data_IF_814247616589
#
_entry.id   IF_814247616589
#
_cell.length_a   1.000
_cell.length_b   1.000
_cell.length_c   1.000
_cell.angle_alpha   90.00
_cell.angle_beta   90.00
_cell.angle_gamma   90.00
#
_symmetry.space_group_name_H-M   'P 1'
#
loop_
_entity.id
_entity.type
_entity.pdbx_description
1 polymer ?
#
# COMPACT_ATOMS: atom_id res chain seq x y z
N UNK A 1 53.61 -28.48 -48.06
CA UNK A 1 53.06 -29.26 -46.76
C UNK A 1 52.68 -28.34 -46.26
N UNK A 2 51.14 -29.06 -45.85
CA UNK A 2 50.42 -28.42 -45.13
C UNK A 2 50.53 -27.27 -44.01
N UNK A 3 50.62 -26.34 -44.13
CA UNK A 3 49.93 -25.63 -42.32
C UNK A 3 48.86 -24.51 -42.66
N UNK A 4 47.45 -25.26 -42.36
CA UNK A 4 45.92 -24.87 -42.43
C UNK A 4 45.98 -24.79 -40.65
N UNK A 5 45.75 -23.25 -40.17
CA UNK A 5 45.87 -23.28 -38.83
C UNK A 5 45.19 -21.46 -38.26
N UNK A 6 43.65 -21.65 -38.80
CA UNK A 6 42.67 -21.13 -37.44
C UNK A 6 42.79 -19.49 -37.88
N UNK A 7 42.31 -18.70 -38.38
CA UNK A 7 41.42 -17.34 -38.38
C UNK A 7 40.44 -17.88 -37.24
N UNK A 8 40.59 -17.70 -35.98
CA UNK A 8 40.04 -17.70 -34.86
C UNK A 8 39.17 -15.87 -34.61
N UNK A 9 37.96 -15.85 -35.55
CA UNK A 9 36.85 -14.64 -35.18
C UNK A 9 36.46 -15.23 -33.99
N UNK A 10 37.19 -13.83 -32.97
CA UNK A 10 35.96 -13.90 -31.63
C UNK A 10 35.05 -13.11 -32.03
N UNK A 11 34.34 -14.09 -32.59
CA UNK A 11 32.70 -13.11 -32.73
C UNK A 11 31.99 -12.67 -31.35
N UNK A 12 32.15 -11.44 -30.25
CA UNK A 12 31.47 -11.47 -29.31
C UNK A 12 30.09 -11.17 -29.68
N UNK A 13 29.40 -12.30 -29.33
CA UNK A 13 28.36 -12.35 -29.63
C UNK A 13 27.89 -12.19 -28.15
N UNK A 14 27.97 -10.77 -27.63
CA UNK A 14 27.28 -10.01 -26.91
C UNK A 14 25.77 -10.05 -26.18
N UNK A 15 25.42 -11.80 -25.94
CA UNK A 15 24.33 -12.06 -25.18
C UNK A 15 23.90 -11.13 -24.02
N UNK A 16 22.97 -9.93 -24.36
CA UNK A 16 22.30 -9.44 -23.67
C UNK A 16 21.76 -9.99 -22.79
N UNK A 17 22.04 -11.00 -21.86
CA UNK A 17 20.76 -11.39 -20.64
C UNK A 17 19.96 -10.28 -20.19
N UNK A 18 18.79 -10.29 -20.97
CA UNK A 18 17.80 -9.27 -20.02
C UNK A 18 18.00 -10.37 -18.30
N UNK A 19 18.94 -9.24 -17.43
CA UNK A 19 18.96 -9.94 -16.07
C UNK A 19 16.78 -10.48 -15.79
N UNK A 20 16.72 -11.11 -15.52
CA UNK A 20 15.71 -11.60 -14.99
C UNK A 20 15.13 -11.30 -13.79
N UNK A 21 13.87 -10.64 -13.19
CA UNK A 21 13.81 -10.29 -12.15
C UNK A 21 13.47 -11.23 -10.79
N UNK A 22 14.23 -11.02 -9.98
CA UNK A 22 14.44 -11.93 -8.88
C UNK A 22 13.36 -11.93 -8.47
N UNK A 23 12.77 -12.97 -7.39
CA UNK A 23 12.23 -13.64 -6.40
C UNK A 23 12.79 -12.71 -4.88
N UNK A 24 11.79 -12.62 -4.13
CA UNK A 24 12.66 -12.01 -3.05
C UNK A 24 13.46 -12.81 -2.01
N UNK A 25 13.07 -14.03 -2.11
CA UNK A 25 13.89 -14.99 -2.04
C UNK A 25 15.67 -15.41 -2.47
N UNK A 26 15.78 -14.99 -3.89
CA UNK A 26 16.54 -15.26 -4.58
C UNK A 26 17.54 -13.86 -4.31
N UNK A 27 16.70 -12.76 -3.72
CA UNK A 27 17.60 -11.15 -3.82
C UNK A 27 17.89 -10.94 -3.04
N UNK A 28 17.26 -11.60 -1.72
CA UNK A 28 17.80 -10.98 0.09
C UNK A 28 18.87 -12.60 0.38
N UNK A 29 18.35 -13.31 0.02
CA UNK A 29 19.41 -14.47 0.29
C UNK A 29 18.86 -15.72 1.38
N UNK A 30 17.58 -15.22 2.22
CA UNK A 30 16.60 -16.09 3.02
C UNK A 30 15.18 -15.92 2.50
N UNK A 31 14.05 -16.53 2.97
CA UNK A 31 12.88 -16.37 2.30
C UNK A 31 12.21 -15.14 3.50
N UNK A 32 11.38 -14.81 2.64
CA UNK A 32 10.65 -13.49 3.50
C UNK A 32 9.62 -14.55 4.49
N UNK A 33 9.33 -13.91 5.81
CA UNK A 33 9.34 -14.35 7.31
C UNK A 33 10.27 -15.32 7.73
N UNK A 34 11.20 -15.45 7.57
CA UNK A 34 12.61 -15.99 8.15
C UNK A 34 13.07 -14.77 9.09
N UNK A 35 13.22 -13.34 8.90
CA UNK A 35 13.59 -12.61 9.41
C UNK A 35 13.14 -11.41 8.75
N UNK A 36 13.23 -10.39 9.82
CA UNK A 36 12.75 -8.51 9.25
C UNK A 36 13.70 -8.50 8.12
N UNK A 37 13.28 -8.04 7.07
CA UNK A 37 13.63 -7.20 6.40
C UNK A 37 14.60 -5.55 6.44
N UNK A 38 15.32 -5.10 6.46
CA UNK A 38 15.44 -3.61 6.94
C UNK A 38 15.42 -2.71 5.72
N UNK A 39 14.60 -1.67 6.37
CA UNK A 39 14.13 -1.16 5.15
C UNK A 39 14.97 -0.58 3.54
N UNK A 40 16.05 -0.25 3.72
CA UNK A 40 17.12 -0.37 2.57
C UNK A 40 17.05 -1.52 1.52
N UNK A 41 16.70 -2.80 2.57
CA UNK A 41 16.64 -4.04 1.35
C UNK A 41 15.46 -4.04 0.84
N UNK A 42 13.96 -3.16 1.59
CA UNK A 42 13.45 -3.42 0.56
C UNK A 42 12.98 -2.65 -0.26
N UNK A 43 13.60 -1.07 0.01
CA UNK A 43 13.97 -0.60 -1.28
C UNK A 43 14.98 -0.77 -2.57
N UNK A 44 15.84 -1.48 -2.01
CA UNK A 44 16.57 -1.98 -2.78
C UNK A 44 16.17 -3.06 -3.95
N UNK A 45 15.08 -4.11 -3.24
CA UNK A 45 14.42 -4.98 -3.64
C UNK A 45 13.49 -4.19 -4.92
N UNK A 46 12.35 -3.17 -4.26
CA UNK A 46 11.99 -2.38 -5.25
C UNK A 46 12.30 -2.28 -6.13
N UNK A 47 14.23 -1.41 -6.67
CA UNK A 47 14.61 -1.04 -7.51
C UNK A 47 15.09 -1.91 -8.45
N UNK A 48 15.62 -3.15 -7.76
CA UNK A 48 15.82 -4.19 -8.45
C UNK A 48 14.47 -4.71 -9.62
N UNK A 49 13.28 -4.71 -8.70
CA UNK A 49 12.06 -5.21 -9.69
C UNK A 49 12.10 -3.98 -10.58
N UNK A 50 12.22 -3.08 -10.58
CA UNK A 50 11.64 -1.54 -11.46
C UNK A 50 13.13 -1.84 -12.46
N UNK A 51 14.08 -1.92 -12.21
CA UNK A 51 15.63 -2.35 -12.98
C UNK A 51 15.20 -3.15 -14.11
N UNK A 52 14.52 -4.44 -13.94
CA UNK A 52 13.92 -5.74 -14.15
C UNK A 52 13.12 -5.55 -14.79
N UNK A 53 12.08 -4.80 -14.95
CA UNK A 53 10.93 -5.02 -15.31
C UNK A 53 10.46 -3.28 -15.42
N UNK A 54 11.45 -2.68 -16.82
CA UNK A 54 11.02 -1.07 -16.92
C UNK A 54 9.97 -0.85 -17.80
N UNK A 55 9.55 -1.70 -18.48
CA UNK A 55 7.95 -1.73 -19.13
C UNK A 55 6.83 -1.93 -18.59
N UNK A 56 6.66 -2.46 -17.10
CA UNK A 56 5.82 -2.71 -16.17
C UNK A 56 5.89 -1.68 -14.85
N UNK A 57 7.07 -1.45 -14.43
CA UNK A 57 7.05 -0.62 -13.12
C UNK A 57 7.54 0.52 -13.49
N UNK A 58 7.17 1.44 -12.81
CA UNK A 58 8.10 2.65 -12.54
C UNK A 58 8.32 3.00 -11.06
N UNK A 59 9.44 3.16 -10.48
CA UNK A 59 10.08 3.29 -9.57
C UNK A 59 10.11 5.02 -9.22
N UNK A 60 9.55 5.55 -7.93
CA UNK A 60 9.74 6.94 -7.52
C UNK A 60 9.85 7.49 -6.22
N UNK A 61 10.58 7.91 -6.11
CA UNK A 61 11.10 8.83 -4.68
C UNK A 61 10.42 9.90 -4.69
N UNK A 62 9.61 9.85 -3.99
CA UNK A 62 8.47 11.11 -3.93
C UNK A 62 9.01 11.77 -2.12
N UNK A 63 9.86 11.36 -1.63
CA UNK A 63 10.19 12.09 -0.34
C UNK A 63 11.03 11.76 0.60
N UNK A 64 11.94 12.33 1.83
CA UNK A 64 12.80 11.57 2.27
C UNK A 64 12.04 12.38 4.08
N UNK A 65 12.66 11.26 4.89
CA UNK A 65 11.70 11.29 6.24
C UNK A 65 13.16 12.13 6.79
N UNK A 66 12.41 12.43 8.39
CA UNK A 66 13.38 13.35 8.58
C UNK A 66 14.86 12.25 9.45
N UNK A 67 14.91 11.49 9.67
CA UNK A 67 16.17 10.48 9.61
C UNK A 67 16.86 10.73 8.06
N UNK A 68 16.31 10.71 7.16
CA UNK A 68 16.69 10.76 5.92
C UNK A 68 16.49 9.71 4.63
N UNK A 69 15.85 8.70 4.89
CA UNK A 69 15.18 7.46 4.68
C UNK A 69 14.26 7.49 3.42
N UNK A 70 14.48 7.30 2.29
CA UNK A 70 13.59 7.49 1.11
C UNK A 70 12.43 6.98 1.37
N UNK A 71 11.14 7.51 0.66
CA UNK A 71 9.86 7.74 0.74
C UNK A 71 9.71 6.97 -0.85
N UNK A 72 9.20 5.92 -1.11
CA UNK A 72 8.99 5.16 -2.59
C UNK A 72 7.43 5.29 -3.03
N UNK A 73 7.21 5.12 -4.67
CA UNK A 73 5.85 4.54 -5.09
C UNK A 73 6.51 3.98 -6.26
N UNK A 74 5.90 2.78 -6.34
CA UNK A 74 6.39 2.08 -7.22
C UNK A 74 4.64 1.53 -8.29
N UNK A 75 4.42 2.06 -9.46
CA UNK A 75 3.61 2.33 -10.74
C UNK A 75 3.62 0.89 -11.03
N UNK A 76 2.62 0.34 -11.11
CA UNK A 76 2.75 -1.32 -11.96
C UNK A 76 1.62 -1.30 -12.67
N UNK A 77 1.96 -1.88 -13.80
CA UNK A 77 0.50 -2.55 -14.77
C UNK A 77 0.83 -3.13 -16.32
N UNK A 78 0.37 -3.35 -17.25
CA UNK A 78 0.53 -3.53 -18.69
C UNK A 78 1.86 -2.41 -18.92
N UNK A 79 2.13 -3.06 -20.23
CA UNK A 79 3.03 -2.14 -20.94
C UNK A 79 2.93 -1.20 -21.33
N UNK A 80 1.51 -1.52 -22.03
CA UNK A 80 -0.10 -0.67 -22.65
C UNK A 80 0.39 0.56 -21.58
N UNK A 81 -0.36 -0.14 -20.74
CA UNK A 81 -0.94 0.84 -19.98
C UNK A 81 0.09 2.10 -18.89
N UNK A 82 1.66 1.21 -18.82
CA UNK A 82 2.45 2.20 -18.17
C UNK A 82 2.79 2.95 -19.41
N UNK A 83 2.96 2.73 -20.80
CA UNK A 83 3.55 3.79 -21.38
C UNK A 83 2.20 5.13 -21.68
N UNK A 84 1.30 4.60 -21.49
CA UNK A 84 0.06 5.76 -21.08
C UNK A 84 0.14 6.14 -20.16
N UNK A 85 0.53 6.10 -18.75
CA UNK A 85 0.75 6.35 -17.29
C UNK A 85 0.47 7.48 -17.46
N UNK A 86 0.74 8.99 -17.94
CA UNK A 86 0.30 10.03 -17.67
C UNK A 86 -0.86 10.48 -17.95
N UNK A 87 -1.33 10.05 -19.04
CA UNK A 87 -2.85 10.39 -19.83
C UNK A 87 -3.50 9.52 -18.44
N UNK A 88 -3.66 8.23 -18.09
CA UNK A 88 -4.20 7.61 -16.95
C UNK A 88 -4.57 8.40 -15.93
N UNK A 89 -3.44 8.89 -15.41
CA UNK A 89 -3.53 9.85 -14.36
C UNK A 89 -3.99 11.31 -14.42
N UNK A 90 -3.81 11.80 -15.75
CA UNK A 90 -4.30 12.83 -15.84
C UNK A 90 -6.15 12.94 -16.05
N UNK A 91 -6.20 11.99 -16.76
CA UNK A 91 -7.47 11.37 -17.10
C UNK A 91 -8.51 11.23 -15.66
N UNK A 92 -7.71 10.52 -14.97
CA UNK A 92 -8.49 10.71 -13.34
C UNK A 92 -8.57 11.95 -12.69
N UNK A 93 -7.64 12.82 -13.17
CA UNK A 93 -8.40 13.94 -12.63
C UNK A 93 -9.34 15.29 -13.77
N UNK A 94 -9.36 14.08 -14.49
CA UNK A 94 -10.64 14.87 -15.28
C UNK A 94 -11.44 14.32 -14.81
N UNK A 95 -11.94 12.91 -14.21
CA UNK A 95 -12.48 12.10 -13.96
C UNK A 95 -13.75 13.01 -12.28
N UNK A 96 -12.33 13.29 -11.79
CA UNK A 96 -12.36 14.28 -10.57
C UNK A 96 -12.65 15.77 -10.67
N UNK A 97 -13.21 16.18 -11.82
CA UNK A 97 -13.01 17.57 -12.21
C UNK A 97 -11.94 18.59 -11.63
N UNK A 98 -10.83 18.10 -11.49
CA UNK A 98 -9.73 19.27 -10.86
C UNK A 98 -8.90 19.49 -11.87
N UNK A 99 -8.46 18.60 -12.86
CA UNK A 99 -8.09 18.87 -14.23
C UNK A 99 -8.04 20.46 -14.98
N UNK A 100 -6.66 20.95 -15.04
CA UNK A 100 -6.66 22.59 -15.45
C UNK A 100 -6.98 22.26 -17.25
N UNK A 101 -7.05 20.95 -17.57
CA UNK A 101 -6.88 20.84 -19.63
C UNK A 101 -7.86 21.24 -19.74
N UNK A 102 -9.46 21.07 -19.04
CA UNK A 102 -10.80 21.13 -19.66
C UNK A 102 -10.86 20.07 -20.81
N UNK A 103 -10.12 19.01 -20.89
CA UNK A 103 -10.56 17.70 -21.95
C UNK A 103 -11.96 17.15 -21.17
N UNK A 104 -12.43 16.02 -22.10
CA UNK A 104 -13.48 15.92 -21.23
C UNK A 104 -12.46 14.36 -20.85
N UNK A 105 -13.26 13.54 -19.82
CA UNK A 105 -12.77 12.57 -19.05
C UNK A 105 -13.52 11.24 -19.85
N UNK A 106 -12.48 10.35 -19.70
CA UNK A 106 -12.85 8.82 -20.32
C UNK A 106 -13.21 7.35 -19.26
N UNK A 107 -14.17 7.19 -19.20
CA UNK A 107 -14.45 6.19 -18.02
C UNK A 107 -14.15 4.85 -18.76
N UNK A 108 -13.67 4.50 -19.96
CA UNK A 108 -13.11 3.46 -20.07
C UNK A 108 -11.77 3.21 -19.76
N UNK A 109 -10.62 4.07 -19.41
CA UNK A 109 -9.52 4.03 -18.73
C UNK A 109 -9.36 3.01 -17.75
N UNK A 110 -8.19 2.21 -17.29
CA UNK A 110 -8.02 1.10 -15.68
C UNK A 110 -8.26 2.23 -14.43
N UNK A 111 -8.26 1.59 -13.63
CA UNK A 111 -8.56 2.23 -12.57
C UNK A 111 -7.60 2.04 -11.70
N UNK A 112 -7.18 2.80 -10.87
CA UNK A 112 -6.23 3.01 -10.16
C UNK A 112 -6.61 2.33 -8.80
N UNK A 113 -5.29 1.79 -7.92
CA UNK A 113 -5.54 1.25 -6.91
C UNK A 113 -4.42 1.32 -6.25
N UNK A 114 -4.28 1.65 -4.55
CA UNK A 114 -3.14 2.51 -3.96
C UNK A 114 -3.24 1.23 -2.80
N UNK A 115 -2.13 0.51 -2.66
CA UNK A 115 -1.47 0.08 -1.68
C UNK A 115 -0.38 0.40 -0.45
N UNK A 116 -0.98 0.40 0.86
CA UNK A 116 -0.14 1.04 1.78
C UNK A 116 0.18 0.53 2.60
N UNK A 117 2.06 0.47 3.09
CA UNK A 117 2.55 -0.49 4.07
C UNK A 117 2.68 0.06 4.91
N UNK A 118 2.97 -0.30 6.28
CA UNK A 118 3.91 -0.16 7.17
C UNK A 118 3.58 1.65 7.72
N UNK A 119 2.35 1.98 8.10
CA UNK A 119 2.63 3.42 8.62
C UNK A 119 2.81 3.57 9.98
N UNK A 120 2.10 2.25 10.63
CA UNK A 120 3.00 1.94 12.11
C UNK A 120 4.57 1.09 11.98
N UNK A 121 5.60 1.78 11.88
CA UNK A 121 7.06 1.47 11.78
C UNK A 121 7.16 -0.11 12.44
N UNK A 122 6.41 -0.42 13.64
CA UNK A 122 6.51 -1.45 14.41
C UNK A 122 5.67 -2.72 13.63
N UNK A 123 4.50 -2.60 12.87
CA UNK A 123 3.77 -3.36 12.21
C UNK A 123 4.46 -4.25 10.92
N UNK A 124 5.57 -4.17 11.05
CA UNK A 124 6.22 -4.78 9.99
C UNK A 124 6.10 -6.03 8.72
N UNK A 125 4.85 -6.74 9.15
CA UNK A 125 4.80 -7.85 8.39
C UNK A 125 4.16 -7.62 6.64
N UNK A 126 3.83 -5.98 6.73
CA UNK A 126 3.22 -5.45 5.91
C UNK A 126 4.35 -5.28 4.91
N UNK A 127 5.43 -5.08 5.21
CA UNK A 127 6.56 -4.75 4.40
C UNK A 127 7.12 -5.67 3.22
N UNK A 128 7.03 -6.90 4.46
CA UNK A 128 7.07 -7.90 3.57
C UNK A 128 6.42 -8.31 2.48
N UNK A 129 4.72 -8.17 2.68
CA UNK A 129 3.97 -9.02 1.98
C UNK A 129 3.94 -7.91 0.81
N UNK A 130 4.93 -6.45 1.15
CA UNK A 130 4.48 -5.35 -0.37
C UNK A 130 5.47 -6.39 -1.22
N UNK A 131 7.01 -6.78 -0.78
CA UNK A 131 7.26 -7.38 -1.49
C UNK A 131 7.07 -8.46 -2.27
N UNK A 132 6.51 -9.26 -1.81
CA UNK A 132 6.09 -10.89 -2.44
C UNK A 132 4.67 -10.15 -3.55
N UNK A 133 4.11 -9.13 -3.07
CA UNK A 133 3.05 -8.07 -3.94
C UNK A 133 3.37 -8.47 -4.92
N UNK A 134 4.75 -7.43 -5.30
CA UNK A 134 5.42 -6.47 -6.56
C UNK A 134 5.67 -7.37 -7.26
N UNK A 135 6.57 -8.58 -6.82
CA UNK A 135 6.97 -9.84 -7.02
C UNK A 135 5.42 -10.46 -8.47
N UNK A 136 4.96 -11.23 -7.63
CA UNK A 136 3.49 -11.84 -7.72
C UNK A 136 3.11 -10.62 -9.03
N UNK A 137 2.74 -9.43 -9.15
CA UNK A 137 2.43 -9.06 -10.28
C UNK A 137 3.26 -8.52 -11.48
N UNK A 138 4.29 -8.87 -11.60
CA UNK A 138 5.91 -8.55 -12.13
C UNK A 138 6.27 -10.12 -12.49
N UNK A 139 5.78 -11.06 -11.85
CA UNK A 139 6.42 -12.58 -12.38
C UNK A 139 5.38 -12.78 -13.77
N UNK A 140 6.47 -13.14 -14.62
CA UNK A 140 5.84 -13.48 -15.96
C UNK A 140 5.25 -15.15 -15.90
N UNK A 141 5.16 -16.28 -14.90
CA UNK A 141 4.32 -17.24 -14.87
C UNK A 141 3.47 -16.74 -14.00
N UNK A 142 3.19 -15.55 -13.31
CA UNK A 142 1.53 -15.34 -12.96
C UNK A 142 0.53 -14.91 -13.76
N UNK A 143 -0.48 -15.13 -14.55
CA UNK A 143 -0.57 -14.95 -15.49
C UNK A 143 -2.33 -13.95 -15.26
N UNK A 144 -2.70 -14.67 -13.97
CA UNK A 144 -3.78 -13.81 -13.88
C UNK A 144 -3.17 -12.69 -13.14
N UNK A 145 -2.34 -12.26 -12.77
CA UNK A 145 -2.12 -10.76 -12.55
C UNK A 145 -1.83 -10.26 -14.14
N UNK A 146 -1.19 -10.94 -15.21
CA UNK A 146 -1.38 -9.91 -16.52
C UNK A 146 -2.77 -9.66 -16.70
N UNK A 147 -3.47 -10.54 -16.79
CA UNK A 147 -5.19 -10.22 -17.02
C UNK A 147 -5.66 -9.01 -16.37
N UNK A 148 -5.58 -8.95 -14.67
CA UNK A 148 -5.88 -8.06 -13.80
C UNK A 148 -5.74 -6.27 -13.93
N UNK A 149 -4.14 -6.62 -14.53
CA UNK A 149 -3.39 -5.68 -14.85
C UNK A 149 -3.85 -4.73 -15.92
N UNK A 150 -4.68 -5.36 -16.99
CA UNK A 150 -4.80 -4.40 -18.01
C UNK A 150 -6.09 -3.31 -17.99
N UNK A 151 -7.04 -3.66 -16.69
CA UNK A 151 -7.60 -3.06 -15.94
C UNK A 151 -7.16 -2.09 -15.28
N UNK A 152 -6.20 -2.83 -14.47
CA UNK A 152 -5.74 -1.48 -13.39
C UNK A 152 -4.28 -0.76 -12.95
N UNK A 153 -4.30 0.30 -12.59
CA UNK A 153 -2.35 0.44 -12.30
C UNK A 153 -2.76 0.79 -10.81
N UNK A 154 -1.57 -0.24 -10.63
CA UNK A 154 -1.20 -0.42 -9.27
C UNK A 154 -0.36 0.27 -8.56
N UNK A 155 -0.43 0.88 -7.47
CA UNK A 155 0.57 2.01 -6.85
C UNK A 155 0.70 1.45 -5.54
N UNK A 156 2.26 1.07 -4.88
CA UNK A 156 2.25 0.23 -3.88
C UNK A 156 3.46 1.41 -3.17
N UNK A 157 3.00 1.94 -1.83
CA UNK A 157 3.95 3.07 -0.96
C UNK A 157 4.17 1.22 -0.17
N UNK A 158 5.51 0.85 -0.05
CA UNK A 158 5.88 -0.02 0.22
C UNK A 158 6.59 0.21 1.70
N UNK A 159 6.19 1.19 2.63
CA UNK A 159 7.00 2.01 3.95
C UNK A 159 6.62 2.84 4.01
N UNK A 160 5.97 3.72 4.54
CA UNK A 160 5.34 5.07 4.55
C UNK A 160 5.85 5.73 6.18
N UNK A 161 6.36 4.91 6.78
CA UNK A 161 7.63 4.90 8.42
C UNK A 161 8.15 4.18 8.23
N UNK A 162 9.17 4.63 7.70
CA UNK A 162 10.91 3.66 7.33
C UNK A 162 11.21 4.17 8.79
N UNK A 163 11.40 5.18 9.44
CA UNK A 163 11.92 5.71 10.55
C UNK A 163 11.63 4.72 11.73
N UNK A 164 10.61 4.62 11.77
CA UNK A 164 10.08 3.53 13.18
C UNK A 164 9.98 2.32 12.64
N UNK A 165 9.88 1.75 11.41
CA UNK A 165 9.96 0.80 10.63
C UNK A 165 11.79 0.01 11.15
N UNK A 166 13.23 1.06 10.68
CA UNK A 166 14.10 0.65 10.98
C UNK A 166 14.42 0.48 13.06
N UNK A 167 13.95 1.48 13.98
CA UNK A 167 13.79 1.28 15.01
C UNK A 167 13.24 -0.07 15.78
N UNK A 168 11.93 -0.59 15.23
CA UNK A 168 11.82 -1.74 15.48
C UNK A 168 12.42 -2.95 15.38
N UNK A 169 12.98 -3.20 13.56
CA UNK A 169 13.69 -4.05 13.28
C UNK A 169 15.50 -4.18 13.23
N UNK A 170 15.71 -3.23 13.60
CA UNK A 170 17.52 -2.90 14.24
C UNK A 170 17.54 -3.60 15.72
N UNK A 171 16.03 -3.21 16.65
CA UNK A 171 16.13 -3.49 17.83
C UNK A 171 15.59 -4.99 17.66
N UNK A 172 14.67 -5.82 17.13
CA UNK A 172 14.63 -7.08 16.99
C UNK A 172 16.02 -8.26 16.72
N UNK A 173 16.31 -7.17 15.20
CA UNK A 173 16.99 -7.86 14.89
C UNK A 173 18.85 -8.28 16.06
N UNK A 174 18.78 -7.10 16.37
CA UNK A 174 20.22 -7.90 18.14
C UNK A 174 19.54 -8.28 19.10
N UNK A 175 18.41 -8.80 19.44
CA UNK A 175 17.82 -9.34 20.25
C UNK A 175 17.13 -11.41 20.17
N UNK A 176 16.59 -11.00 18.76
CA UNK A 176 15.98 -12.86 17.98
C UNK A 176 17.70 -13.28 17.77
N UNK A 177 17.21 -14.41 18.73
CA UNK A 177 17.92 -15.65 18.70
C UNK A 177 18.07 -16.49 17.27
N UNK A 178 19.27 -17.79 16.75
CA UNK A 178 19.31 -18.60 15.66
C UNK A 178 18.37 -19.00 15.37
N UNK A 179 17.25 -19.07 16.70
CA UNK A 179 15.81 -19.96 16.44
C UNK A 179 14.57 -18.49 17.33
N UNK A 180 13.70 -18.43 16.67
CA UNK A 180 13.13 -17.51 17.48
C UNK A 180 12.24 -18.02 18.64
N UNK A 181 11.69 -17.60 19.43
CA UNK A 181 11.43 -17.83 20.97
C UNK A 181 10.05 -17.50 21.26
N UNK A 182 9.00 -18.45 20.65
CA UNK A 182 7.47 -18.34 20.85
C UNK A 182 6.56 -17.74 22.14
N UNK A 183 7.36 -17.45 22.89
CA UNK A 183 6.78 -17.34 24.18
C UNK A 183 6.61 -15.64 24.33
N UNK A 184 5.12 -15.07 24.42
CA UNK A 184 5.67 -14.09 24.58
C UNK A 184 6.22 -13.03 25.79
N UNK A 185 6.59 -13.77 26.86
CA UNK A 185 7.45 -13.15 28.16
C UNK A 185 9.08 -13.04 28.14
N UNK A 186 9.45 -13.42 26.18
CA UNK A 186 10.73 -13.25 25.69
C UNK A 186 11.03 -11.85 25.72
N UNK A 187 12.43 -11.44 25.67
CA UNK A 187 12.88 -10.45 24.89
C UNK A 187 12.71 -10.22 24.00
N UNK A 188 12.53 -11.20 23.23
CA UNK A 188 11.97 -11.10 21.32
C UNK A 188 10.44 -10.06 21.31
N UNK A 189 9.59 -10.16 22.30
CA UNK A 189 8.50 -9.78 22.22
C UNK A 189 8.31 -8.51 23.24
N UNK A 190 9.49 -7.33 23.89
CA UNK A 190 9.54 -6.94 24.61
C UNK A 190 9.99 -5.43 23.78
N UNK A 191 9.66 -5.01 23.14
CA UNK A 191 10.13 -3.92 22.61
C UNK A 191 10.40 -2.76 23.57
N UNK A 192 11.44 -1.86 23.30
CA UNK A 192 11.67 -1.02 24.16
C UNK A 192 11.18 0.48 23.70
N UNK A 193 11.63 1.58 25.06
CA UNK A 193 10.87 3.03 24.54
C UNK A 193 12.11 3.58 24.05
N UNK A 194 11.91 4.80 22.87
CA UNK A 194 10.85 4.77 22.24
C UNK A 194 10.89 3.37 21.31
N UNK A 195 9.52 2.85 20.92
CA UNK A 195 8.94 1.73 20.04
C UNK A 195 9.07 2.61 18.73
N UNK A 196 8.80 1.68 17.92
CA UNK A 196 8.86 1.91 16.32
C UNK A 196 7.73 2.20 15.43
N UNK A 197 6.43 1.84 16.47
CA UNK A 197 5.38 2.71 15.88
C UNK A 197 5.31 3.85 15.43
N UNK A 198 5.75 4.94 16.17
CA UNK A 198 5.58 6.44 15.16
C UNK A 198 6.82 6.85 14.93
N UNK A 199 6.73 7.94 13.97
CA UNK A 199 7.99 8.26 13.17
C UNK A 199 9.04 8.75 14.00
N UNK A 200 9.97 9.43 13.63
CA UNK A 200 10.95 10.24 14.26
C UNK A 200 10.91 11.20 15.31
N UNK A 201 9.36 11.67 15.01
CA UNK A 201 9.14 12.97 16.12
C UNK A 201 8.19 12.33 17.39
N UNK A 202 7.72 11.17 17.16
CA UNK A 202 7.10 10.04 17.90
C UNK A 202 5.66 10.04 17.80
N UNK A 203 5.25 10.99 16.18
CA UNK A 203 3.68 11.44 16.09
C UNK A 203 3.61 9.99 15.27
N UNK A 204 1.90 9.52 15.64
CA UNK A 204 0.89 8.89 15.21
C UNK A 204 0.99 9.42 13.40
N UNK A 205 1.93 8.59 12.32
CA UNK A 205 1.46 9.39 11.07
C UNK A 205 0.18 8.39 10.33
N UNK A 206 -0.77 7.51 11.35
CA UNK A 206 -2.59 7.31 11.01
C UNK A 206 -3.21 8.24 11.53
N UNK A 207 -2.99 9.34 11.90
CA UNK A 207 -3.62 9.96 12.42
C UNK A 207 -3.01 11.58 11.67
N UNK A 208 -2.59 11.91 10.85
CA UNK A 208 -1.77 12.64 10.29
C UNK A 208 -2.44 13.49 9.17
N UNK A 209 -3.08 12.02 8.00
CA UNK A 209 -3.72 12.26 6.84
C UNK A 209 -4.48 13.40 6.70
N UNK A 210 -5.16 14.12 7.26
CA UNK A 210 -5.29 15.23 7.98
C UNK A 210 -4.83 16.64 7.82
N UNK A 211 -3.90 16.82 9.13
CA UNK A 211 -3.75 17.81 9.65
C UNK A 211 -2.25 17.90 9.07
N UNK A 212 -1.27 17.41 8.34
CA UNK A 212 -0.39 17.65 7.82
C UNK A 212 1.20 17.93 8.65
N UNK A 213 1.03 17.34 9.29
CA UNK A 213 1.79 17.84 10.73
C UNK A 213 3.29 17.58 10.22
N UNK A 214 3.29 16.33 9.98
CA UNK A 214 4.85 15.74 9.89
C UNK A 214 5.33 15.74 8.32
N UNK A 215 6.54 15.83 8.42
CA UNK A 215 7.02 15.43 6.47
C UNK A 215 6.50 14.69 5.76
N UNK A 216 6.52 13.10 6.15
CA UNK A 216 6.02 11.76 5.98
C UNK A 216 4.74 12.38 4.99
N UNK A 217 4.24 12.83 5.51
CA UNK A 217 2.76 13.07 5.42
C UNK A 217 2.47 14.36 4.30
N UNK A 218 3.04 15.03 4.45
CA UNK A 218 2.83 16.82 3.83
C UNK A 218 3.72 16.12 2.31
N UNK A 219 4.71 15.16 2.21
CA UNK A 219 5.68 14.59 0.87
C UNK A 219 4.29 13.69 -0.06
N UNK A 220 3.41 12.99 1.40
CA UNK A 220 2.68 11.78 0.61
C UNK A 220 1.27 12.26 0.00
N UNK A 221 0.94 13.73 0.42
CA UNK A 221 -0.49 13.70 0.18
C UNK A 221 -0.40 14.64 -1.07
N UNK A 222 0.26 15.27 -1.62
CA UNK A 222 0.84 15.62 -2.67
C UNK A 222 1.05 14.99 -3.45
N UNK A 223 1.36 13.52 -3.66
CA UNK A 223 1.79 12.37 -4.53
C UNK A 223 0.28 12.04 -4.75
N UNK A 224 -0.51 12.31 -3.42
CA UNK A 224 -1.69 11.21 -3.14
C UNK A 224 -3.23 12.12 -4.52
N UNK A 225 -2.93 13.53 -3.96
CA UNK A 225 -3.67 14.14 -4.83
C UNK A 225 -3.50 14.66 -6.18
N UNK A 226 -1.96 14.04 -6.68
CA UNK A 226 -2.01 14.16 -8.25
C UNK A 226 -2.50 12.84 -9.22
N UNK A 227 -3.31 11.61 -8.21
CA UNK A 227 -3.64 10.42 -8.55
C UNK A 227 -4.97 10.30 -7.79
N UNK A 228 -5.39 10.60 -6.98
CA UNK A 228 -6.54 10.67 -6.32
C UNK A 228 -7.53 9.06 -7.25
N UNK A 229 -6.78 7.74 -6.34
CA UNK A 229 -7.21 6.03 -6.49
C UNK A 229 -8.36 6.19 -6.44
N UNK A 230 -8.95 4.73 -6.85
CA UNK A 230 -10.15 4.80 -6.84
C UNK A 230 -10.47 3.50 -5.67
N UNK A 231 -9.36 2.53 -5.24
CA UNK A 231 -9.28 1.75 -3.89
C UNK A 231 -7.95 2.39 -3.45
N UNK A 232 -8.15 2.26 -1.83
CA UNK A 232 -7.24 2.58 -1.21
C UNK A 232 -7.22 1.42 0.10
N UNK A 233 -5.60 1.15 0.15
CA UNK A 233 -5.69 0.11 1.49
C UNK A 233 -4.48 0.27 2.31
N UNK A 234 -4.87 0.82 3.37
CA UNK A 234 -3.91 0.81 4.99
C UNK A 234 -3.80 -0.06 5.31
N UNK A 235 -2.25 -1.20 5.19
CA UNK A 235 -2.09 -2.15 5.60
C UNK A 235 -1.71 -2.16 7.23
N UNK A 236 -2.68 -2.68 8.02
CA UNK A 236 -1.48 -2.38 9.48
C UNK A 236 -1.45 -4.12 10.51
N UNK A 237 -1.22 -4.06 11.69
CA UNK A 237 -1.14 -5.11 12.53
C UNK A 237 -1.72 -4.33 14.15
N UNK A 238 -2.21 -5.61 14.54
CA UNK A 238 -3.28 -5.55 15.91
C UNK A 238 -2.39 -6.36 16.85
N UNK A 239 -3.31 -6.45 17.83
CA UNK A 239 -2.53 -7.69 19.46
C UNK A 239 -2.46 -9.30 18.58
N UNK A 240 -1.24 -9.79 18.79
CA UNK A 240 -1.30 -10.73 18.85
C UNK A 240 -2.39 -12.41 18.64
N UNK A 241 -3.12 -12.18 19.74
CA UNK A 241 -4.21 -12.70 19.58
C UNK A 241 -5.94 -12.38 19.24
N UNK A 242 -5.91 -11.24 18.29
CA UNK A 242 -6.46 -11.33 17.23
C UNK A 242 -6.66 -11.38 16.43
N UNK A 243 -7.63 -12.01 15.88
CA UNK A 243 -7.94 -12.71 14.12
C UNK A 243 -7.63 -12.05 13.18
N UNK A 244 -7.85 -11.60 12.13
CA UNK A 244 -7.25 -10.49 11.01
C UNK A 244 -8.87 -9.85 10.79
N UNK A 245 -8.39 -8.43 10.68
CA UNK A 245 -9.77 -8.09 9.99
C UNK A 245 -9.47 -7.33 8.91
N UNK A 246 -10.78 -7.50 8.32
CA UNK A 246 -10.90 -6.79 6.44
C UNK A 246 -12.15 -6.11 6.66
N UNK A 247 -12.65 -4.83 5.78
CA UNK A 247 -13.43 -4.44 5.43
C UNK A 247 -14.81 -5.41 4.96
N UNK A 248 -15.95 -5.43 5.84
CA UNK A 248 -16.50 -3.71 5.61
C UNK A 248 -16.30 -3.36 7.22
N UNK A 249 -16.30 -1.86 7.40
CA UNK A 249 -16.44 -1.13 8.31
C UNK A 249 -17.34 -1.31 9.33
N UNK A 250 -17.25 -0.97 10.72
CA UNK A 250 -18.50 -1.42 11.54
C UNK A 250 -19.43 0.54 11.57
N UNK A 251 -20.46 0.01 11.91
CA UNK A 251 -21.66 1.10 12.17
C UNK A 251 -21.77 1.82 13.64
N UNK A 252 -21.93 3.18 13.15
CA UNK A 252 -22.22 4.10 12.22
C UNK A 252 -20.77 4.60 11.55
N UNK A 253 -21.56 4.81 10.34
CA UNK A 253 -20.85 5.52 9.25
C UNK A 253 -20.76 7.19 9.23
N UNK A 254 -19.95 7.96 8.89
CA UNK A 254 -20.33 9.30 8.11
C UNK A 254 -21.03 9.22 7.04
N UNK A 255 -21.94 10.43 7.29
CA UNK A 255 -23.05 10.37 5.98
C UNK A 255 -22.62 10.70 4.80
N UNK A 256 -21.34 11.33 4.54
CA UNK A 256 -21.06 11.46 3.59
C UNK A 256 -20.04 10.41 2.87
N UNK A 257 -20.12 8.99 3.28
CA UNK A 257 -19.79 7.88 2.34
C UNK A 257 -20.59 7.04 1.76
N UNK A 258 -20.30 7.64 0.69
CA UNK A 258 -21.74 6.74 -0.48
C UNK A 258 -21.92 5.13 -0.12
N UNK A 259 -23.15 5.02 -0.75
CA UNK A 259 -23.98 3.61 -0.49
C UNK A 259 -22.72 2.77 -1.69
N UNK A 260 -22.30 3.49 -2.93
CA UNK A 260 -21.16 2.33 -3.70
C UNK A 260 -19.93 1.81 -2.79
N UNK A 261 -19.58 2.72 -1.86
CA UNK A 261 -17.94 2.97 -1.28
C UNK A 261 -18.42 1.77 0.20
N UNK A 262 -19.47 1.94 0.49
CA UNK A 262 -19.87 0.47 1.48
C UNK A 262 -20.03 -0.71 0.70
N UNK A 263 -21.03 -0.57 -0.42
CA UNK A 263 -21.16 -1.26 -1.41
C UNK A 263 -19.44 -2.70 -1.78
N UNK A 264 -18.86 -1.47 -2.10
CA UNK A 264 -17.68 -1.83 -2.85
C UNK A 264 -16.62 -2.92 -1.20
N UNK A 265 -16.47 -2.29 -0.23
CA UNK A 265 -16.42 -2.96 1.17
C UNK A 265 -16.57 -4.11 1.34
N UNK A 266 -17.75 -4.52 0.99
CA UNK A 266 -18.45 -5.24 1.30
C UNK A 266 -18.22 -7.05 0.28
N UNK A 267 -17.89 -6.27 -1.32
CA UNK A 267 -17.78 -7.12 -1.91
C UNK A 267 -16.17 -7.66 -1.83
N UNK A 268 -15.21 -6.55 -1.44
CA UNK A 268 -13.70 -6.77 -1.13
C UNK A 268 -13.96 -7.90 0.11
N UNK A 269 -14.53 -7.63 0.96
CA UNK A 269 -14.34 -8.54 2.00
C UNK A 269 -14.78 -9.92 2.06
N UNK A 270 -15.81 -9.90 1.12
CA UNK A 270 -16.49 -11.66 1.00
C UNK A 270 -15.35 -12.49 0.18
N UNK A 271 -14.68 -11.12 -1.07
CA UNK A 271 -13.46 -12.29 -1.60
C UNK A 271 -12.43 -12.78 -0.32
N UNK A 272 -12.16 -11.79 0.21
CA UNK A 272 -11.09 -12.07 1.60
C UNK A 272 -11.79 -13.04 2.54
N UNK A 273 -12.81 -12.67 2.58
CA UNK A 273 -13.45 -14.33 3.17
C UNK A 273 -12.99 -15.58 2.65
N UNK A 274 -13.26 -15.43 1.50
CA UNK A 274 -13.56 -16.90 0.61
C UNK A 274 -11.88 -17.26 0.72
N UNK A 275 -11.08 -16.59 1.04
CA UNK A 275 -9.48 -16.78 0.57
C UNK A 275 -9.09 -17.40 2.22
N UNK A 276 -9.92 -16.99 2.95
CA UNK A 276 -9.45 -17.29 4.54
C UNK A 276 -10.17 -18.52 4.60
N UNK A 277 -11.40 -18.43 4.70
CA UNK A 277 -12.56 -20.11 4.96
C UNK A 277 -11.61 -21.77 4.18
N UNK A 278 -11.29 -20.47 2.99
CA UNK A 278 -10.72 -21.88 1.92
C UNK A 278 -8.93 -22.30 2.52
N UNK A 279 -8.39 -21.13 3.19
CA UNK A 279 -6.97 -21.68 3.91
C UNK A 279 -7.49 -21.91 5.33
N UNK A 280 -8.58 -21.83 6.57
CA UNK A 280 -8.57 -22.16 7.35
C UNK A 280 -8.47 -21.12 8.58
N UNK A 281 -7.88 -19.78 8.20
CA UNK A 281 -7.56 -18.99 9.00
C UNK A 281 -8.97 -17.72 9.49
N UNK A 282 -8.75 -17.72 10.79
CA UNK A 282 -9.33 -17.12 11.58
C UNK A 282 -9.29 -15.31 10.87
N UNK A 283 -10.46 -14.69 10.68
CA UNK A 283 -11.01 -13.32 10.31
C UNK A 283 -12.71 -13.00 11.48
N UNK A 284 -12.56 -11.31 11.33
CA UNK A 284 -13.54 -11.03 11.78
C UNK A 284 -13.96 -9.46 10.71
N UNK A 285 -15.23 -8.77 10.65
CA UNK A 285 -15.35 -7.83 10.11
C UNK A 285 -16.67 -6.87 10.64
N UNK A 286 -17.02 -6.05 10.71
CA UNK A 286 -17.89 -5.10 11.13
C UNK A 286 -18.23 -4.87 12.77
N UNK A 287 -16.92 -4.86 13.36
CA UNK A 287 -17.45 -5.26 14.95
C UNK A 287 -16.21 -3.85 15.29
N UNK A 288 -15.32 -3.09 14.67
CA UNK A 288 -14.68 -2.46 16.35
C UNK A 288 -14.14 -1.15 14.63
N UNK A 289 -13.54 -1.27 13.75
CA UNK A 289 -13.17 -0.25 12.99
C UNK A 289 -14.02 0.85 12.30
N UNK A 290 -14.31 1.85 12.71
CA UNK A 290 -15.37 2.82 12.14
C UNK A 290 -14.51 3.40 10.93
N UNK A 291 -15.37 4.53 10.01
CA UNK A 291 -15.16 5.36 9.44
C UNK A 291 -15.64 6.90 9.89
N UNK A 292 -15.80 7.48 10.67
CA UNK A 292 -16.13 8.65 11.41
C UNK A 292 -15.04 9.67 11.35
N UNK A 293 -13.88 9.43 11.70
CA UNK A 293 -12.50 10.14 12.07
C UNK A 293 -12.16 10.59 10.75
N UNK A 294 -11.81 11.50 9.98
CA UNK A 294 -11.11 12.15 8.88
C UNK A 294 -10.06 11.97 8.74
N UNK A 295 -8.87 11.58 9.99
CA UNK A 295 -7.43 12.26 9.36
C UNK A 295 -6.88 10.21 9.28
N UNK A 296 -7.57 9.13 9.15
CA UNK A 296 -7.24 7.58 8.57
C UNK A 296 -6.56 7.42 7.45
N UNK A 297 -5.92 6.45 7.37
CA UNK A 297 -5.78 5.89 5.63
C UNK A 297 -6.82 5.48 5.17
N UNK A 298 -7.59 5.18 5.63
CA UNK A 298 -8.76 4.65 5.02
C UNK A 298 -9.78 5.67 5.51
N UNK A 299 -10.19 6.52 5.98
CA UNK A 299 -11.63 7.51 6.13
C UNK A 299 -11.10 8.98 5.19
N UNK A 300 -10.03 9.30 5.19
CA UNK A 300 -9.19 10.64 4.22
C UNK A 300 -9.48 10.15 2.53
N UNK A 301 -8.94 9.13 2.51
CA UNK A 301 -9.57 8.75 1.33
C UNK A 301 -10.40 7.90 0.81
N UNK A 302 -11.65 7.82 1.20
CA UNK A 302 -13.30 7.97 1.38
C UNK A 302 -13.68 8.89 1.07
N UNK A 303 -13.28 10.72 1.72
CA UNK A 303 -13.52 11.76 1.67
C UNK A 303 -13.01 12.02 0.32
N UNK A 304 -12.14 11.74 -0.23
CA UNK A 304 -11.02 11.91 -1.62
C UNK A 304 -12.00 10.97 -2.97
N UNK A 305 -13.56 10.55 -2.32
CA UNK A 305 -14.13 9.11 -3.34
C UNK A 305 -13.40 7.95 -3.73
N UNK A 306 -12.51 8.00 -3.34
CA UNK A 306 -11.72 6.29 -3.10
C UNK A 306 -12.48 5.62 -2.13
N UNK A 307 -12.34 4.28 -2.30
CA UNK A 307 -12.83 3.39 -1.31
C UNK A 307 -11.31 2.93 -0.71
N UNK A 308 -11.70 3.54 0.52
CA UNK A 308 -10.46 3.30 1.79
C UNK A 308 -10.83 2.41 2.35
N UNK A 309 -10.01 1.35 2.93
CA UNK A 309 -10.12 0.16 3.63
C UNK A 309 -9.07 0.23 4.64
N UNK A 310 -8.64 -0.10 5.81
CA UNK A 310 -7.96 -0.69 7.25
C UNK A 310 -7.78 -2.17 6.97
N UNK A 311 -6.74 -3.04 7.14
CA UNK A 311 -6.31 -3.97 7.23
C UNK A 311 -5.82 -4.37 8.20
N UNK A 312 -5.90 -5.42 9.33
CA UNK A 312 -5.34 -5.68 10.27
C UNK A 312 -5.02 -7.24 10.31
N UNK A 313 -3.60 -7.05 10.70
CA UNK A 313 -3.12 -8.50 11.34
C UNK A 313 -2.69 -8.70 12.37
N UNK A 314 -3.16 -9.93 13.28
CA UNK A 314 -2.66 -10.13 14.59
C UNK A 314 -1.30 -9.99 14.69
N UNK A 315 -0.10 -9.68 15.45
CA UNK A 315 0.87 -9.45 15.42
C UNK A 315 1.49 -8.59 16.78
N UNK A 316 1.74 -6.89 16.19
CA UNK A 316 2.37 -5.88 16.19
C UNK A 316 3.65 -6.06 16.71
N UNK A 317 4.45 -4.93 17.30
CA UNK A 317 5.78 -5.21 18.09
C UNK A 317 5.71 -6.50 18.79
N UNK A 318 4.77 -6.91 19.32
CA UNK A 318 4.77 -8.12 20.29
C UNK A 318 4.95 -9.88 19.23
N UNK A 319 4.80 -9.22 18.04
CA UNK A 319 4.20 -10.39 17.24
C UNK A 319 6.22 -11.20 16.98
N UNK A 320 6.97 -10.64 16.80
CA UNK A 320 8.45 -10.95 16.64
C UNK A 320 8.53 -11.82 15.72
N UNK A 321 9.05 -12.93 15.14
CA UNK A 321 9.29 -13.87 14.28
C UNK A 321 8.35 -14.88 14.57
N UNK A 322 8.03 -15.28 15.55
CA UNK A 322 6.74 -16.30 15.53
C UNK A 322 6.10 -15.79 17.11
N UNK A 323 5.07 -16.17 17.71
CA UNK A 323 4.61 -16.02 19.10
C UNK A 323 3.66 -16.66 18.84
N UNK A 324 2.97 -17.27 20.78
CA UNK A 324 2.06 -18.32 20.87
C UNK A 324 0.69 -17.42 20.83
N UNK A 325 -0.18 -17.76 20.51
CA UNK A 325 -1.37 -16.79 21.07
C UNK A 325 -1.88 -17.76 22.28
N UNK A 326 -3.36 -17.41 22.66
CA UNK A 326 -4.28 -17.78 23.85
C UNK A 326 -4.77 -19.09 23.47
N UNK A 327 -4.42 -19.16 22.62
CA UNK A 327 -5.76 -20.44 21.56
C UNK A 327 -4.30 -21.88 21.56
N UNK A 328 -2.90 -21.53 21.97
CA UNK A 328 -2.04 -22.27 22.05
C UNK A 328 -1.80 -22.59 19.83
N UNK A 329 -1.86 -21.42 19.47
CA UNK A 329 -1.12 -21.44 18.05
C UNK A 329 -0.37 -20.67 17.53
N UNK A 330 0.88 -21.09 17.55
CA UNK A 330 1.94 -20.09 16.66
C UNK A 330 1.80 -19.45 15.52
N UNK A 331 1.63 -18.02 15.70
CA UNK A 331 1.61 -16.92 14.74
C UNK A 331 2.75 -16.52 14.08
N UNK A 332 3.57 -16.80 13.28
CA UNK A 332 4.60 -16.26 12.49
C UNK A 332 5.00 -15.21 11.45
N UNK A 333 5.80 -14.88 11.37
CA UNK A 333 6.10 -13.93 10.29
C UNK A 333 5.60 -14.09 9.14
N UNK A 334 5.81 -14.92 8.76
CA UNK A 334 5.33 -15.73 7.32
C UNK A 334 3.77 -15.64 7.22
N UNK A 335 2.71 -16.24 8.18
CA UNK A 335 1.56 -16.56 8.50
C UNK A 335 0.82 -14.75 8.48
N UNK A 336 1.39 -13.66 9.13
CA UNK A 336 1.67 -12.57 8.98
C UNK A 336 1.46 -11.90 7.91
N UNK A 337 3.06 -11.84 7.23
CA UNK A 337 3.30 -11.40 5.85
C UNK A 337 2.32 -12.33 4.47
N UNK A 338 1.93 -13.49 4.87
CA UNK A 338 1.17 -13.81 3.89
C UNK A 338 -0.35 -13.90 3.66
N UNK A 339 -0.85 -13.16 4.92
CA UNK A 339 -2.43 -12.68 5.41
C UNK A 339 -2.36 -11.54 4.05
N UNK A 340 -1.16 -10.49 4.74
CA UNK A 340 -1.48 -9.63 3.57
C UNK A 340 -1.48 -9.23 2.39
N UNK A 341 -0.54 -10.86 2.31
CA UNK A 341 -0.54 -10.53 0.57
C UNK A 341 -1.91 -11.23 -0.21
N UNK A 342 -2.36 -12.32 0.33
CA UNK A 342 -3.63 -12.92 0.39
C UNK A 342 -4.84 -11.58 0.15
N UNK A 343 -4.61 -10.93 1.04
CA UNK A 343 -6.08 -9.72 1.06
C UNK A 343 -5.42 -8.36 0.44
N UNK A 344 -4.58 -8.13 0.06
CA UNK A 344 -3.78 -7.62 -1.05
C UNK A 344 -4.33 -7.77 -2.30
N UNK A 345 -3.69 -9.05 -3.07
CA UNK A 345 -4.09 -9.70 -4.48
C UNK A 345 -6.05 -9.80 -4.63
N UNK A 346 -6.54 -10.47 -3.32
CA UNK A 346 -7.92 -10.67 -3.43
C UNK A 346 -8.12 -8.70 -3.71
N UNK A 347 -7.37 -8.22 -2.88
CA UNK A 347 -8.28 -6.37 -3.53
C UNK A 347 -7.99 -6.46 -4.89
N UNK A 348 -6.70 -6.50 -5.51
CA UNK A 348 -6.41 -6.15 -6.76
C UNK A 348 -7.45 -7.02 -7.72
N UNK A 349 -7.46 -8.09 -7.71
CA UNK A 349 -8.42 -9.36 -8.74
C UNK A 349 -10.02 -8.50 -8.35
N UNK A 350 -10.34 -7.90 -7.36
CA UNK A 350 -12.23 -8.09 -7.64
C UNK A 350 -12.00 -6.23 -8.15
N UNK A 351 -11.08 -5.49 -8.00
CA UNK A 351 -10.68 -4.26 -8.32
C UNK A 351 -10.49 -4.19 -10.32
N UNK A 352 -9.95 -5.20 -10.60
CA UNK A 352 -9.96 -5.38 -11.71
C UNK A 352 -10.86 -6.07 -12.78
N UNK A 353 -11.70 -6.63 -11.43
CA UNK A 353 -13.11 -7.39 -12.59
C UNK A 353 -14.31 -6.25 -12.40
N UNK A 354 -14.07 -5.19 -11.13
CA UNK A 354 -14.93 -4.66 -11.06
C UNK A 354 -14.41 -3.10 -11.90
N UNK A 355 -12.81 -2.82 -12.39
CA UNK A 355 -12.26 -1.61 -12.88
C UNK A 355 -13.30 -0.38 -13.42
N UNK A 356 -14.57 -0.73 -14.25
CA UNK A 356 -15.65 0.21 -15.39
C UNK A 356 -16.51 0.73 -14.05
N UNK A 357 -17.11 -0.30 -13.46
CA UNK A 357 -17.83 0.57 -12.49
C UNK A 357 -17.05 0.94 -11.10
N UNK A 358 -16.00 1.05 -10.79
CA UNK A 358 -15.06 1.81 -10.20
C UNK A 358 -14.85 3.37 -10.51
N UNK A 359 -14.57 3.00 -12.34
CA UNK A 359 -14.21 4.57 -12.57
C UNK A 359 -15.65 5.24 -12.80
N UNK A 360 -16.47 4.95 -13.11
CA UNK A 360 -17.62 5.53 -13.00
C UNK A 360 -18.77 6.06 -12.32
N UNK A 361 -18.33 5.02 -10.63
CA UNK A 361 -18.86 5.49 -9.52
C UNK A 361 -17.94 6.72 -8.92
N UNK A 362 -16.75 6.36 -9.40
CA UNK A 362 -15.59 7.65 -8.39
C UNK A 362 -15.73 9.00 -9.58
N UNK A 363 -16.54 8.72 -10.90
CA UNK A 363 -17.09 10.41 -11.45
C UNK A 363 -18.26 10.71 -10.77
N UNK A 364 -18.95 9.84 -10.72
CA UNK A 364 -20.40 10.19 -10.20
C UNK A 364 -20.54 11.00 -8.71
N UNK A 365 -19.24 10.52 -7.36
CA UNK A 365 -18.94 10.82 -6.39
C UNK A 365 -18.53 12.51 -6.57
N UNK A 366 -17.66 12.42 -7.36
CA UNK A 366 -16.94 14.28 -7.88
C UNK A 366 -18.49 15.08 -8.58
N UNK A 367 -18.82 14.54 -9.29
CA UNK A 367 -20.31 14.79 -9.74
C UNK A 367 -21.41 15.30 -8.76
N UNK A 368 -21.58 14.88 -8.35
CA UNK A 368 -22.87 14.68 -7.05
C UNK A 368 -21.79 16.00 -6.12
N UNK A 369 -20.80 15.84 -5.96
CA UNK A 369 -20.37 16.97 -4.93
C UNK A 369 -20.09 18.37 -5.64
N UNK A 370 -20.51 18.70 -6.85
CA UNK A 370 -20.60 19.23 -7.76
C UNK A 370 -21.85 20.50 -7.60
N UNK A 371 -22.76 19.38 -8.37
CA UNK A 371 -23.98 19.65 -8.74
C UNK A 371 -25.07 19.55 -7.82
N UNK A 372 -24.97 18.78 -6.62
CA UNK A 372 -25.76 18.36 -5.52
C UNK A 372 -24.95 17.86 -4.34
N UNK A 373 -24.43 18.85 -3.74
CA UNK A 373 -23.23 18.52 -2.54
C UNK A 373 -24.48 18.35 -1.37
N UNK A 374 -24.07 17.17 -0.56
CA UNK A 374 -24.50 16.70 0.54
C UNK A 374 -24.19 17.52 1.66
N UNK A 375 -25.06 17.72 2.62
CA UNK A 375 -25.30 18.27 3.58
C UNK A 375 -26.40 19.45 4.08
N UNK A 376 -26.55 19.83 5.20
CA UNK A 376 -27.32 21.26 5.22
C UNK A 376 -27.41 22.34 4.79
N UNK A 377 -25.92 22.41 4.42
CA UNK A 377 -25.54 23.69 3.65
C UNK A 377 -24.88 23.68 2.23
N UNK A 378 -25.33 24.56 1.32
CA UNK A 378 -24.71 24.58 0.17
C UNK A 378 -23.59 25.39 0.04
N UNK A 379 -22.97 25.92 1.37
CA UNK A 379 -21.66 26.68 1.16
C UNK A 379 -21.64 27.32 2.59
N UNK A 380 -19.95 26.72 2.56
CA UNK A 380 -20.08 27.47 3.95
C UNK A 380 -18.95 29.05 3.68
N UNK A 381 -19.14 30.15 4.36
CA UNK A 381 -18.31 31.30 4.06
C UNK A 381 -16.94 31.20 5.30
N UNK A 382 -15.83 31.05 5.41
CA UNK A 382 -14.89 31.19 6.00
C UNK A 382 -14.51 32.62 6.44
N UNK A 383 -14.31 33.47 7.64
CA UNK A 383 -14.14 34.82 7.47
C UNK A 383 -12.67 35.26 7.26
N UNK A 384 -12.40 35.78 6.80
CA UNK A 384 -11.10 36.27 6.26
C UNK A 384 -10.54 37.26 8.30
N UNK A 385 -9.76 36.62 8.44
CA UNK A 385 -8.52 37.06 9.86
C UNK A 385 -7.52 37.06 8.40
N UNK A 386 -6.77 38.29 9.13
CA UNK A 386 -5.35 39.04 8.89
C UNK A 386 -4.35 38.03 9.48
N UNK A 387 -4.90 36.69 9.99
CA UNK A 387 -3.79 35.81 10.39
C UNK A 387 -3.49 34.67 9.44
N UNK A 388 -2.30 33.93 9.66
CA UNK A 388 -2.13 32.78 8.48
C UNK A 388 -2.51 31.68 8.71
N UNK A 389 -4.22 31.87 8.82
CA UNK A 389 -4.79 30.58 9.26
C UNK A 389 -5.32 30.36 8.04
N UNK A 390 -5.69 31.27 6.99
CA UNK A 390 -6.75 30.94 5.89
C UNK A 390 -5.30 31.08 4.56
N UNK A 391 -4.08 31.62 4.77
CA UNK A 391 -3.29 31.03 3.62
C UNK A 391 -2.68 29.69 3.81
N UNK A 392 -2.37 29.20 5.46
CA UNK A 392 -2.49 28.13 5.16
C UNK A 392 -3.54 26.98 4.79
N UNK A 393 -4.58 27.47 5.22
CA UNK A 393 -6.10 27.11 4.66
C UNK A 393 -6.13 26.56 2.78
N UNK A 394 -5.54 27.88 2.51
CA UNK A 394 -5.21 27.98 0.71
C UNK A 394 -4.23 26.65 0.64
N UNK A 395 -3.12 26.82 1.25
CA UNK A 395 -1.88 25.86 0.71
C UNK A 395 -2.53 24.48 1.48
N UNK A 396 -2.95 23.67 2.28
CA UNK A 396 -3.72 22.79 2.73
C UNK A 396 -4.25 21.76 1.63
N UNK A 397 -5.04 22.29 0.47
CA UNK A 397 -5.55 21.67 -0.21
C UNK A 397 -4.90 21.66 -1.92
N UNK A 398 -3.91 21.75 -1.74
CA UNK A 398 -2.82 21.73 -3.17
C UNK A 398 -1.23 21.21 -2.82
#
# INVERSE_FOLDING_TARGET
MKKLGILLVFACLGLVAMSQVKSPEAFLGYKLGDRYSPHFKVVNYFRQVAENSPSMVKLEQYGETNEGRPLMLAYVSTAENMANLENIRKNNLRLAGTALDKMAANENMPAIVWLSYNVHGNETSSSEAAMMTIWELVNPANTKTKEWLKNIVVVIDPCINPDGRDRYVNWFNSVVGKIADPLPFTREHMEPWPGGRSNHYNFDLNRDWAWQSQVETQQRIIKYNQWLPQVHVDFHEQGYNEPYYFAPAAEPYHEVVTPWQREFQVMIGKNNAKHFDANGWLFFTKERFDLLYPSYGDTYPMYKGAIGMTFEQGGHSRGGAAVINEDGDTLTLYDRLYHHFTTGMSTLEVSALQSNKLVKEFKTYYDKARSTPGGEFKSYIIKYDESDRLDRLKNFST
#
